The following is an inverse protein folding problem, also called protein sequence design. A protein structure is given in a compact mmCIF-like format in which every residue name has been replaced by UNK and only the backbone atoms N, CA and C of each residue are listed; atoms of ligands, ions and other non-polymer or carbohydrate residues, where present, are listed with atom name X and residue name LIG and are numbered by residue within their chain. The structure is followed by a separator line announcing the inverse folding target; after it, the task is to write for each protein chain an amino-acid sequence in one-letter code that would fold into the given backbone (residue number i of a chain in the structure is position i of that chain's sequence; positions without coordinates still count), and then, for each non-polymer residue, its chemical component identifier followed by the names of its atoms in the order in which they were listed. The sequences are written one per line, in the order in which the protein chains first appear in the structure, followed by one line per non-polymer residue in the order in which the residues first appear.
data_IF_573495489157
#
_entry.id   IF_573495489157
#
_cell.length_a   1.000
_cell.length_b   1.000
_cell.length_c   1.000
_cell.angle_alpha   90.00
_cell.angle_beta   90.00
_cell.angle_gamma   90.00
#
_symmetry.space_group_name_H-M   'P 1'
#
loop_
_entity.id
_entity.type
_entity.pdbx_description
1 polymer ?
#
# COMPACT_ATOMS: atom_id res chain seq x y z
N UNK A 1 26.96 8.75 -3.85
CA UNK A 1 27.66 8.71 -2.31
C UNK A 1 27.11 9.56 -1.27
N UNK A 2 26.42 8.98 -0.44
CA UNK A 2 26.20 9.56 0.38
C UNK A 2 26.87 10.04 1.92
N UNK A 3 26.92 10.62 2.61
CA UNK A 3 27.86 11.06 3.76
C UNK A 3 26.92 11.38 4.19
N UNK A 4 27.26 10.56 5.40
CA UNK A 4 25.93 10.25 6.60
C UNK A 4 26.49 10.60 7.66
N UNK A 5 26.41 11.28 8.71
CA UNK A 5 27.17 11.80 10.13
C UNK A 5 26.52 11.05 11.14
N UNK A 6 27.66 9.78 11.41
CA UNK A 6 27.27 9.04 12.89
C UNK A 6 27.77 9.71 14.15
N UNK A 7 27.11 9.48 15.36
CA UNK A 7 27.95 9.39 16.39
C UNK A 7 29.08 8.52 16.46
N UNK A 8 29.88 9.00 17.47
CA UNK A 8 31.16 8.34 17.28
C UNK A 8 30.87 6.25 18.15
N UNK A 9 29.96 6.29 19.15
CA UNK A 9 29.79 5.27 19.47
C UNK A 9 28.69 4.00 18.62
N UNK A 10 27.82 4.81 17.66
CA UNK A 10 27.61 4.10 16.55
C UNK A 10 28.20 3.90 15.36
N UNK A 11 29.45 4.24 15.18
CA UNK A 11 30.20 4.38 14.51
C UNK A 11 31.36 3.31 14.48
N UNK A 12 31.57 2.99 15.93
CA UNK A 12 32.60 2.20 16.35
C UNK A 12 31.74 0.02 16.66
N UNK A 13 30.45 0.53 16.93
CA UNK A 13 29.36 -0.77 17.08
C UNK A 13 28.98 -1.08 15.76
N UNK A 14 28.97 -0.09 14.35
CA UNK A 14 29.09 -0.42 12.93
C UNK A 14 30.46 -1.59 12.56
N UNK A 15 31.66 -0.91 13.03
CA UNK A 15 32.68 -1.38 12.63
C UNK A 15 32.83 -2.94 13.58
N UNK A 16 32.89 -2.70 14.94
CA UNK A 16 32.86 -4.13 15.60
C UNK A 16 31.63 -5.51 14.71
N UNK A 17 30.79 -4.86 14.32
CA UNK A 17 29.76 -5.57 14.01
C UNK A 17 30.19 -5.76 12.51
N UNK A 18 30.91 -5.39 11.55
CA UNK A 18 31.28 -5.40 10.42
C UNK A 18 32.17 -6.62 10.18
N UNK A 19 33.49 -6.33 11.32
CA UNK A 19 34.24 -7.31 11.51
C UNK A 19 33.85 -8.74 12.37
N UNK A 20 32.75 -8.76 13.04
CA UNK A 20 32.06 -10.23 12.92
C UNK A 20 31.21 -10.88 11.93
N UNK A 21 30.67 -9.68 11.51
CA UNK A 21 30.31 -10.41 10.11
C UNK A 21 31.38 -11.13 8.30
N UNK A 22 32.09 -10.29 8.65
CA UNK A 22 33.32 -10.31 7.69
C UNK A 22 32.75 -9.53 6.33
N UNK A 23 31.95 -8.86 7.19
CA UNK A 23 31.00 -7.47 5.72
C UNK A 23 31.74 -6.21 5.54
N UNK A 24 31.73 -5.12 5.08
CA UNK A 24 32.02 -4.31 4.95
C UNK A 24 30.89 -2.75 5.60
N UNK A 25 31.62 -2.24 5.86
CA UNK A 25 30.72 -0.98 6.39
C UNK A 25 29.10 -0.39 5.76
N UNK A 26 29.79 -0.79 4.27
CA UNK A 26 28.72 -0.31 3.50
C UNK A 26 27.60 -1.47 3.35
N UNK A 27 28.14 -2.24 3.19
CA UNK A 27 27.37 -3.31 2.85
C UNK A 27 26.29 -3.64 4.06
N UNK A 28 26.71 -3.42 5.65
CA UNK A 28 25.76 -3.85 6.47
C UNK A 28 24.90 -2.38 6.49
N UNK A 29 25.11 -0.82 6.00
CA UNK A 29 24.40 -0.17 5.63
C UNK A 29 23.45 -0.36 4.58
N UNK A 30 24.17 -0.85 3.44
CA UNK A 30 22.87 -0.98 2.68
C UNK A 30 21.74 -1.79 3.17
N UNK A 31 22.31 -3.24 3.61
CA UNK A 31 21.25 -4.10 3.79
C UNK A 31 20.13 -3.53 5.32
N UNK A 32 20.79 -3.22 5.97
CA UNK A 32 19.59 -1.95 7.08
C UNK A 32 18.70 -1.24 6.33
N UNK A 33 19.24 -0.50 5.43
CA UNK A 33 18.05 0.32 5.03
C UNK A 33 17.14 -0.18 3.88
N UNK A 34 18.02 -1.21 2.82
CA UNK A 34 17.09 -2.64 2.36
C UNK A 34 15.93 -3.34 3.80
N UNK A 35 15.90 -3.58 4.80
CA UNK A 35 15.33 -3.35 5.59
C UNK A 35 14.39 -2.77 5.95
N UNK A 36 14.97 -1.46 6.78
CA UNK A 36 14.02 0.08 6.98
C UNK A 36 13.24 -0.28 5.98
N UNK A 37 13.56 -0.48 4.67
CA UNK A 37 12.61 0.26 3.68
C UNK A 37 11.21 -0.87 3.73
N UNK A 38 11.81 -2.52 3.88
CA UNK A 38 10.98 -3.57 3.70
C UNK A 38 9.96 -3.65 4.97
N UNK A 39 10.60 -3.32 6.09
CA UNK A 39 10.08 -3.17 7.49
C UNK A 39 8.21 -1.92 7.33
N UNK A 40 9.30 -1.04 6.38
CA UNK A 40 8.67 0.56 7.13
C UNK A 40 7.97 1.14 5.80
N UNK A 41 8.63 0.74 4.48
CA UNK A 41 8.48 1.01 3.41
C UNK A 41 6.72 0.27 2.82
N UNK A 42 6.35 -0.92 3.26
CA UNK A 42 5.29 -1.50 2.91
C UNK A 42 3.83 -0.39 2.79
N UNK A 43 3.98 0.21 2.91
CA UNK A 43 2.69 1.43 2.43
C UNK A 43 2.25 1.03 1.16
N UNK A 44 1.51 -0.08 1.86
CA UNK A 44 0.55 -0.61 0.08
C UNK A 44 -0.32 0.46 0.16
N UNK A 45 -0.27 1.25 -1.05
CA UNK A 45 -1.38 1.64 -1.28
C UNK A 45 -2.90 1.31 -1.00
N UNK A 46 -3.56 2.19 -1.11
CA UNK A 46 -5.15 2.20 -0.61
C UNK A 46 -5.89 1.27 -1.65
N UNK A 47 -5.25 0.78 -2.63
CA UNK A 47 -5.81 0.11 -3.93
C UNK A 47 -5.11 -1.14 -3.24
N UNK A 48 -3.74 -1.43 -3.54
CA UNK A 48 -3.52 -2.75 -2.52
C UNK A 48 -3.26 -3.40 -1.32
N UNK A 49 -4.21 -2.57 -0.25
CA UNK A 49 -5.09 -2.98 0.80
C UNK A 49 -6.29 -2.94 0.59
N UNK A 50 -7.28 -3.19 -0.15
CA UNK A 50 -8.58 -3.00 -1.02
C UNK A 50 -8.77 -3.92 -2.06
N UNK A 51 -7.66 -4.35 -2.85
CA UNK A 51 -7.48 -5.02 -3.49
C UNK A 51 -8.56 -6.53 -3.59
N UNK A 52 -8.66 -7.20 -2.24
CA UNK A 52 -9.63 -8.60 -2.28
C UNK A 52 -10.81 -7.51 -2.28
N UNK A 53 -11.15 -6.89 -1.52
CA UNK A 53 -12.23 -6.01 -1.69
C UNK A 53 -13.05 -5.97 -2.89
N UNK A 54 -12.19 -5.23 -3.77
CA UNK A 54 -12.74 -4.74 -4.86
C UNK A 54 -13.23 -5.78 -5.63
N UNK A 55 -14.22 -5.92 -6.95
CA UNK A 55 -14.49 -6.88 -8.18
C UNK A 55 -15.05 -7.93 -7.31
N UNK A 56 -15.40 -7.72 -5.99
CA UNK A 56 -16.00 -9.47 -5.57
C UNK A 56 -17.32 -9.34 -5.63
N UNK A 57 -18.09 -8.00 -6.20
CA UNK A 57 -19.33 -8.23 -6.10
C UNK A 57 -19.22 -7.69 -7.74
N UNK A 58 -19.75 -8.41 -8.71
CA UNK A 58 -20.27 -8.20 -10.53
C UNK A 58 -21.71 -7.86 -10.51
N UNK A 59 -22.33 -6.49 -11.04
CA UNK A 59 -23.60 -6.23 -10.89
C UNK A 59 -24.16 -7.01 -12.14
N UNK A 60 -23.31 -7.66 -13.15
CA UNK A 60 -23.72 -7.85 -14.33
C UNK A 60 -23.81 -6.52 -15.60
N UNK A 61 -23.61 -5.64 -14.94
CA UNK A 61 -23.29 -4.40 -15.55
C UNK A 61 -21.90 -3.71 -16.05
N UNK A 62 -21.66 -3.62 -17.32
CA UNK A 62 -19.80 -3.26 -16.99
C UNK A 62 -20.41 -1.78 -17.01
N UNK A 63 -21.21 -1.67 -17.57
CA UNK A 63 -20.63 0.16 -18.15
C UNK A 63 -21.30 1.34 -16.54
N UNK A 64 -21.88 0.51 -15.76
CA UNK A 64 -22.18 1.28 -14.42
C UNK A 64 -21.18 2.47 -14.00
N UNK A 65 -20.46 2.93 -14.21
CA UNK A 65 -19.41 3.72 -13.17
C UNK A 65 -19.56 5.03 -14.77
N UNK A 66 -19.95 4.59 -15.65
CA UNK A 66 -19.87 5.78 -17.08
C UNK A 66 -21.51 5.94 -17.01
N UNK A 67 -22.39 5.02 -16.84
CA UNK A 67 -23.75 5.07 -17.00
C UNK A 67 -24.15 5.58 -15.75
N UNK A 68 -23.84 6.22 -14.68
CA UNK A 68 -24.02 6.07 -13.20
C UNK A 68 -25.63 7.01 -13.15
N UNK A 69 -25.64 7.92 -13.68
CA UNK A 69 -26.97 8.56 -13.50
C UNK A 69 -28.04 7.72 -13.86
N UNK A 70 -28.42 7.16 -15.22
CA UNK A 70 -28.87 6.88 -15.71
C UNK A 70 -29.88 5.71 -14.81
N UNK A 71 -28.99 4.67 -14.58
CA UNK A 71 -28.75 3.67 -13.53
C UNK A 71 -29.63 4.19 -11.94
N UNK A 72 -29.39 5.01 -11.65
CA UNK A 72 -29.39 5.62 -10.38
C UNK A 72 -31.02 5.63 -10.60
N UNK A 73 -31.24 6.72 -11.52
CA UNK A 73 -32.79 7.15 -11.89
C UNK A 73 -33.76 6.06 -12.11
N UNK A 74 -33.21 4.67 -12.91
CA UNK A 74 -34.36 4.06 -12.88
C UNK A 74 -34.04 2.96 -11.24
N UNK A 75 -33.26 2.66 -10.87
CA UNK A 75 -33.52 2.55 -9.37
C UNK A 75 -34.34 2.87 -8.44
N UNK A 76 -34.48 4.26 -8.20
CA UNK A 76 -35.01 5.31 -7.60
C UNK A 76 -36.02 5.30 -8.43
N UNK A 77 -36.71 4.94 -9.82
CA UNK A 77 -38.15 5.46 -10.38
C UNK A 77 -38.88 4.10 -9.84
N UNK A 78 -37.71 3.20 -9.92
CA UNK A 78 -38.44 1.37 -9.44
C UNK A 78 -38.78 1.35 -8.34
N UNK A 79 -38.24 1.68 -6.75
CA UNK A 79 -38.72 2.03 -5.89
C UNK A 79 -39.66 2.76 -5.00
N UNK A 80 -40.26 4.11 -6.64
CA UNK A 80 -41.18 4.55 -6.13
C UNK A 80 -42.60 3.77 -6.48
N UNK A 81 -41.84 3.31 -8.12
CA UNK A 81 -43.55 2.77 -8.37
C UNK A 81 -43.89 1.53 -7.19
N UNK A 82 -43.11 0.95 -7.03
CA UNK A 82 -43.60 -0.16 -6.00
C UNK A 82 -44.12 0.42 -4.29
N UNK A 83 -43.94 1.03 -4.00
CA UNK A 83 -44.33 1.81 -3.11
C UNK A 83 -46.10 2.47 -3.10
N UNK A 84 -46.33 3.18 -4.67
CA UNK A 84 -47.32 3.23 -4.83
C UNK A 84 -48.36 2.11 -4.60
N UNK A 85 -48.02 1.19 -5.70
CA UNK A 85 -48.78 -0.45 -5.83
C UNK A 85 -48.96 -1.14 -4.31
N UNK A 86 -48.36 -0.79 -3.33
CA UNK A 86 -48.53 -0.95 -1.86
C UNK A 86 -49.17 -0.62 -1.12
#
# INVERSE_FOLDING_TARGET
MISLRLPPELERKLDSFAKSEGKSRSEIVKDSILEYIKNHGSLKTPFELGEDLFGKHASGVSDLAQNRKKYLQQSIKGKNAKRRTN
#
